data_IF_040443164941
#
_entry.id   IF_040443164941
#
_cell.length_a   1.000
_cell.length_b   1.000
_cell.length_c   1.000
_cell.angle_alpha   90.00
_cell.angle_beta   90.00
_cell.angle_gamma   90.00
#
_symmetry.space_group_name_H-M   'P 1'
#
loop_
_entity.id
_entity.type
_entity.pdbx_description
1 polymer ?
#
# COMPACT_ATOMS: atom_id res chain seq x y z
N UNK A 1 -6.48 3.79 -18.52
CA UNK A 1 -6.74 3.78 -16.98
C UNK A 1 -5.53 3.96 -15.73
N UNK A 2 -5.65 4.33 -15.13
CA UNK A 2 -4.58 4.52 -14.33
C UNK A 2 -4.53 3.70 -12.67
N UNK A 3 -3.53 3.52 -11.75
CA UNK A 3 -3.28 3.41 -10.76
C UNK A 3 -3.05 3.86 -9.69
N UNK A 4 -2.93 4.41 -8.83
CA UNK A 4 -2.43 5.56 -7.62
C UNK A 4 -2.55 4.85 -6.39
N UNK A 5 -1.59 4.50 -6.34
CA UNK A 5 -0.72 3.68 -5.32
C UNK A 5 -0.75 4.81 -4.16
N UNK A 6 -0.98 4.21 -2.76
CA UNK A 6 -0.46 4.94 -1.31
C UNK A 6 0.97 4.45 -0.66
N UNK A 7 1.01 4.05 0.60
CA UNK A 7 2.06 3.80 0.94
C UNK A 7 2.20 2.40 0.58
N UNK A 8 3.47 1.89 0.11
CA UNK A 8 3.64 0.84 -0.41
C UNK A 8 5.02 0.08 0.06
N UNK A 9 4.90 -1.01 0.90
CA UNK A 9 6.26 -1.83 1.48
C UNK A 9 6.93 -2.34 0.45
N UNK A 10 7.52 -1.48 -0.41
CA UNK A 10 8.35 -1.66 -1.43
C UNK A 10 9.90 -1.74 -1.33
N UNK A 11 10.37 -2.26 -2.47
CA UNK A 11 12.23 -2.09 -2.34
C UNK A 11 12.48 -0.28 -2.08
N UNK A 12 11.25 0.44 -2.95
CA UNK A 12 12.03 1.95 -2.74
C UNK A 12 11.99 2.15 -1.37
N UNK A 13 11.26 1.93 -0.07
CA UNK A 13 11.45 2.31 1.37
C UNK A 13 12.84 2.38 1.65
N UNK A 14 13.34 1.33 1.10
CA UNK A 14 15.02 0.87 1.74
C UNK A 14 15.91 1.99 0.78
N UNK A 15 15.54 2.66 0.76
CA UNK A 15 16.11 3.90 -0.26
C UNK A 15 16.45 5.34 0.23
N UNK A 16 15.29 5.63 1.57
CA UNK A 16 15.32 6.62 2.33
C UNK A 16 16.62 6.31 3.39
N UNK A 17 16.91 7.74 4.23
CA UNK A 17 17.89 7.67 4.76
C UNK A 17 17.58 7.08 5.82
N UNK A 18 18.64 5.89 6.73
CA UNK A 18 18.52 5.66 8.32
C UNK A 18 17.87 6.25 9.36
N UNK A 19 17.81 7.98 9.51
CA UNK A 19 17.23 8.63 10.47
C UNK A 19 15.36 8.30 9.96
N UNK A 20 15.12 8.55 8.99
CA UNK A 20 13.80 8.36 8.36
C UNK A 20 13.00 6.81 8.93
N UNK A 21 14.07 5.58 9.14
CA UNK A 21 12.83 4.05 9.85
C UNK A 21 11.96 4.31 10.58
N UNK A 22 12.15 4.71 11.88
CA UNK A 22 10.81 4.58 12.93
C UNK A 22 10.19 5.48 11.92
N UNK A 23 10.11 6.91 10.88
CA UNK A 23 9.10 7.01 10.31
C UNK A 23 8.26 6.03 9.58
N UNK A 24 8.80 5.61 8.66
CA UNK A 24 8.49 4.83 7.74
C UNK A 24 7.79 3.61 8.65
N UNK A 25 8.39 2.82 9.64
CA UNK A 25 7.65 1.98 10.12
C UNK A 25 6.24 2.46 11.53
N UNK A 26 6.33 3.62 11.69
CA UNK A 26 5.20 4.20 11.72
C UNK A 26 4.24 4.69 11.05
N UNK A 27 4.40 4.47 9.28
CA UNK A 27 3.28 4.88 8.45
C UNK A 27 2.11 4.52 8.24
N UNK A 28 1.88 2.87 9.10
CA UNK A 28 0.78 1.96 9.38
C UNK A 28 -0.13 2.92 9.80
N UNK A 29 0.27 3.76 11.06
CA UNK A 29 -0.51 3.84 12.00
C UNK A 29 -1.83 5.19 10.85
N UNK A 30 -1.01 5.79 9.82
CA UNK A 30 -2.25 6.70 9.26
C UNK A 30 -2.47 6.02 8.34
N UNK A 31 -2.62 5.00 7.83
CA UNK A 31 -3.48 4.05 7.01
C UNK A 31 -4.81 3.56 7.59
N UNK A 32 -5.92 3.69 7.43
CA UNK A 32 -7.00 3.36 7.94
C UNK A 32 -7.21 1.71 7.72
N UNK A 33 -6.64 1.35 6.97
CA UNK A 33 -6.43 -0.35 6.41
C UNK A 33 -5.53 -0.88 8.01
N UNK A 34 -4.90 0.20 8.54
CA UNK A 34 -3.94 -0.02 10.04
C UNK A 34 -2.52 -1.31 9.24
N UNK A 35 -1.79 -1.08 7.51
CA UNK A 35 -1.13 -1.74 7.55
C UNK A 35 -0.73 -0.83 6.10
N UNK A 36 1.04 -1.38 5.81
CA UNK A 36 1.08 -0.35 4.47
C UNK A 36 0.54 -1.61 3.48
N UNK A 37 0.37 -1.17 1.96
CA UNK A 37 -0.30 -1.70 1.18
C UNK A 37 1.43 -3.20 0.58
N UNK A 38 0.91 -3.96 -0.40
CA UNK A 38 2.14 -4.53 -0.98
C UNK A 38 2.48 -4.57 -2.42
N UNK A 39 3.01 -4.86 -3.20
CA UNK A 39 4.07 -4.77 -4.05
C UNK A 39 2.72 -5.60 -4.84
N UNK A 40 2.14 -6.46 -4.38
CA UNK A 40 1.70 -7.56 -5.03
C UNK A 40 -0.08 -7.31 -5.02
N UNK A 41 -0.64 -6.33 -4.23
CA UNK A 41 -1.80 -5.47 -4.04
C UNK A 41 -2.16 -4.48 -4.90
N UNK A 42 -1.19 -3.91 -5.63
CA UNK A 42 -1.19 -2.75 -6.76
C UNK A 42 -0.71 -3.77 -8.03
N UNK A 43 -0.06 -4.58 -7.94
CA UNK A 43 -0.02 -5.63 -9.43
C UNK A 43 -1.12 -6.64 -9.53
N UNK A 44 -1.73 -6.81 -9.01
CA UNK A 44 -3.31 -7.37 -8.68
C UNK A 44 -4.62 -6.62 -9.33
N UNK A 45 -4.57 -5.34 -9.06
CA UNK A 45 -5.34 -4.26 -9.68
C UNK A 45 -4.89 -3.93 -10.95
N UNK A 46 -3.59 -4.08 -11.43
CA UNK A 46 -2.96 -4.11 -12.94
C UNK A 46 -3.49 -4.92 -13.65
N UNK A 47 -2.95 -6.00 -13.29
CA UNK A 47 -3.73 -7.64 -13.44
C UNK A 47 -5.47 -7.54 -14.16
N UNK A 48 -6.20 -7.16 -13.33
CA UNK A 48 -7.62 -6.81 -13.06
C UNK A 48 -7.61 -5.47 -14.42
N UNK A 49 -7.11 -4.67 -14.78
CA UNK A 49 -7.07 -3.57 -14.91
C UNK A 49 -6.94 -4.04 -16.87
N UNK A 50 -6.09 -4.87 -16.74
CA UNK A 50 -5.11 -5.37 -17.92
C UNK A 50 -6.37 -6.66 -18.74
N UNK A 51 -6.90 -7.44 -17.66
CA UNK A 51 -7.78 -8.68 -17.98
C UNK A 51 -9.24 -8.38 -19.19
N UNK A 52 -9.53 -9.60 -19.26
CA UNK A 52 -10.97 -9.32 -19.92
C UNK A 52 -12.01 -8.79 -18.96
N UNK A 53 -11.59 -9.39 -17.93
CA UNK A 53 -12.83 -8.65 -16.73
C UNK A 53 -13.23 -7.11 -16.67
N UNK A 54 -12.09 -6.35 -16.88
CA UNK A 54 -12.15 -4.80 -17.33
C UNK A 54 -11.94 -4.20 -18.55
N UNK A 55 -13.06 -5.07 -19.52
CA UNK A 55 -13.21 -4.93 -21.04
C UNK A 55 -14.16 -3.29 -21.07
N UNK A 56 -15.29 -3.06 -20.40
CA UNK A 56 -15.80 -1.37 -20.10
C UNK A 56 -15.33 -0.70 -19.25
N UNK A 57 -14.20 -1.18 -18.68
CA UNK A 57 -13.70 0.15 -17.77
C UNK A 57 -12.59 0.78 -18.53
N UNK A 58 -12.73 2.13 -18.88
CA UNK A 58 -11.57 2.75 -19.72
C UNK A 58 -11.72 4.46 -18.77
N UNK A 59 -10.74 5.08 -19.31
CA UNK A 59 -10.65 6.31 -17.97
C UNK A 59 -10.54 6.62 -16.66
N UNK A 60 -10.69 5.36 -15.98
CA UNK A 60 -10.57 5.25 -14.67
C UNK A 60 -8.98 5.47 -13.88
N UNK A 61 -9.30 5.78 -13.01
CA UNK A 61 -7.84 5.89 -11.96
C UNK A 61 -8.35 5.15 -10.70
N UNK A 62 -8.07 3.99 -10.26
CA UNK A 62 -7.99 2.89 -9.39
C UNK A 62 -6.58 3.03 -8.54
N UNK A 63 -7.72 3.51 -7.37
CA UNK A 63 -7.15 3.88 -5.98
C UNK A 63 -6.54 2.27 -5.27
N UNK A 64 -5.13 2.31 -4.79
CA UNK A 64 -4.74 0.97 -4.70
C UNK A 64 -4.27 1.87 -3.14
N UNK A 65 -4.93 2.42 -2.03
CA UNK A 65 -3.84 3.07 -0.96
C UNK A 65 -4.38 2.99 0.27
N UNK A 66 -4.77 2.18 0.88
CA UNK A 66 -5.35 1.71 2.11
C UNK A 66 -6.02 2.68 2.33
N UNK A 67 -6.92 3.64 1.76
CA UNK A 67 -7.70 4.65 1.81
C UNK A 67 -7.13 5.88 2.58
N UNK A 68 -5.46 6.23 2.82
CA UNK A 68 -5.41 7.34 3.58
C UNK A 68 -5.70 8.61 2.47
N UNK A 69 -5.85 9.09 1.75
CA UNK A 69 -6.39 10.35 1.33
C UNK A 69 -7.31 11.13 1.83
N UNK A 70 -8.30 9.78 2.36
CA UNK A 70 -9.92 9.81 2.83
C UNK A 70 -10.02 10.44 4.38
N UNK A 71 -9.03 10.52 4.64
CA UNK A 71 -8.01 10.49 6.07
C UNK A 71 -8.85 12.59 6.56
N UNK A 72 -9.12 12.59 7.60
CA UNK A 72 -9.32 13.98 7.60
C UNK A 72 -7.64 14.64 8.81
N UNK A 73 -7.26 15.74 8.31
CA UNK A 73 -6.13 16.30 8.16
C UNK A 73 -6.10 16.31 9.98
N UNK A 74 -5.37 15.94 10.99
CA UNK A 74 -5.70 16.55 11.95
C UNK A 74 -6.08 15.45 12.86
N UNK A 75 -6.78 13.64 12.49
CA UNK A 75 -7.66 13.07 12.62
C UNK A 75 -6.24 11.88 13.19
N UNK A 76 -5.99 11.77 14.19
CA UNK A 76 -5.55 10.59 14.59
C UNK A 76 -6.27 9.28 14.15
N UNK A 77 -6.01 8.31 13.81
CA UNK A 77 -6.86 6.85 13.83
C UNK A 77 -6.83 6.39 15.07
N UNK A 78 -7.48 5.61 15.38
CA UNK A 78 -7.68 4.60 16.44
C UNK A 78 -6.77 3.33 15.91
N UNK A 79 -6.07 3.08 17.01
CA UNK A 79 -5.23 1.59 17.22
C UNK A 79 -6.04 0.80 16.13
N UNK A 80 -5.72 0.05 15.37
CA UNK A 80 -6.23 -0.79 13.92
C UNK A 80 -6.01 -2.19 14.68
N UNK A 81 -6.77 -2.82 15.67
CA UNK A 81 -6.46 -4.43 16.44
C UNK A 81 -6.58 -5.24 15.37
N UNK A 82 -6.85 -4.93 13.96
CA UNK A 82 -7.44 -6.17 13.06
C UNK A 82 -7.30 -5.55 11.57
N UNK A 83 -6.02 -5.47 11.66
CA UNK A 83 -5.68 -4.83 9.98
C UNK A 83 -6.56 -5.65 9.35
N UNK A 84 -6.43 -5.10 8.23
CA UNK A 84 -6.92 -6.18 6.72
C UNK A 84 -5.61 -6.68 6.16
N UNK A 85 -6.52 -7.80 5.78
CA UNK A 85 -5.62 -9.42 5.15
C UNK A 85 -4.92 -8.62 4.45
N UNK A 86 -3.14 -8.93 4.25
CA UNK A 86 -2.09 -8.93 3.27
C UNK A 86 -2.52 -9.72 1.83
N UNK A 87 -2.52 -9.51 0.74
CA UNK A 87 -2.14 -10.41 -0.28
C UNK A 87 -0.91 -10.53 -0.80
N UNK A 88 -0.34 -11.10 -0.75
CA UNK A 88 0.86 -11.73 -1.38
C UNK A 88 1.33 -12.75 -2.42
N UNK A 89 0.64 -12.48 -3.21
CA UNK A 89 0.44 -13.48 -4.62
C UNK A 89 1.57 -13.57 -5.52
N UNK A 90 1.97 -11.99 -5.84
CA UNK A 90 2.94 -11.84 -7.05
C UNK A 90 4.58 -12.57 -6.39
N UNK A 91 5.37 -13.57 -7.10
CA UNK A 91 6.57 -13.46 -6.98
C UNK A 91 7.89 -12.64 -6.82
N UNK A 92 7.55 -11.56 -7.09
CA UNK A 92 8.68 -10.65 -6.87
C UNK A 92 8.45 -10.12 -6.16
N UNK A 93 7.16 -9.57 -5.09
CA UNK A 93 6.95 -9.01 -4.42
C UNK A 93 7.84 -9.01 -3.15
N UNK A 94 8.24 -8.02 -2.35
CA UNK A 94 9.77 -8.41 -1.34
C UNK A 94 9.42 -7.54 -0.07
N UNK A 95 9.20 -7.82 0.96
CA UNK A 95 9.19 -7.06 1.89
C UNK A 95 10.60 -6.50 2.28
N UNK A 96 10.70 -5.15 2.21
CA UNK A 96 12.06 -4.34 2.31
C UNK A 96 12.68 -4.42 3.88
N UNK A 97 14.15 -3.98 3.55
CA UNK A 97 14.56 -4.20 4.72
C UNK A 97 14.09 -3.57 6.03
N UNK A 98 14.06 -2.19 5.63
CA UNK A 98 13.74 -1.27 7.26
C UNK A 98 12.18 -1.87 7.92
N UNK A 99 11.22 -2.75 6.85
CA UNK A 99 9.97 -3.19 7.86
C UNK A 99 10.18 -4.59 8.26
N UNK A 100 11.62 -5.00 8.13
CA UNK A 100 11.75 -6.52 8.64
C UNK A 100 11.75 -6.61 10.12
N UNK A 101 10.75 -7.35 10.70
CA UNK A 101 11.70 -7.39 12.82
C UNK A 101 12.79 -7.67 12.24
N UNK A 102 13.97 -7.54 13.54
CA UNK A 102 15.20 -8.12 13.54
C UNK A 102 15.07 -9.48 13.66
#
# INVERSE_FOLDING_TARGET
NAVAPGWIASSGMDHYPPEMSDSIRAMKTHVPLGRLGTESEVSAAIVFLLSKAASFVTGATLRVDGAVPNNKVGYRLPPNEKPAPAYNGFHRAVVPKVLREE
#
